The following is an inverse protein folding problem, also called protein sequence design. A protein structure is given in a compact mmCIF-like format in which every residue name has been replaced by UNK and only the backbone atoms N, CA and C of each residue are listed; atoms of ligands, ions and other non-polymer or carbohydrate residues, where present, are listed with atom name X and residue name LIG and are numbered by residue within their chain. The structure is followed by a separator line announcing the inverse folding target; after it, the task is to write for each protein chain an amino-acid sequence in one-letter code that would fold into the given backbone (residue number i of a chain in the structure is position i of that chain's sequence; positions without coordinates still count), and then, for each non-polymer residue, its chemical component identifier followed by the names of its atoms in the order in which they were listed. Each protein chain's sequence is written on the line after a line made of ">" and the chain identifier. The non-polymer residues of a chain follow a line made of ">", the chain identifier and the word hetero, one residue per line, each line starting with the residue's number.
data_IF_144741277435
#
_entry.id   IF_144741277435
#
_cell.length_a   1.000
_cell.length_b   1.000
_cell.length_c   1.000
_cell.angle_alpha   90.00
_cell.angle_beta   90.00
_cell.angle_gamma   90.00
#
_symmetry.space_group_name_H-M   'P 1'
#
loop_
_entity.id
_entity.type
_entity.pdbx_description
1 polymer ?
#
# COMPACT_ATOMS: atom_id res chain seq x y z
N UNK A 1 -4.92 -4.23 -5.66
CA UNK A 1 -5.99 -3.45 -6.13
C UNK A 1 -5.47 -1.85 -6.21
N UNK A 2 -4.66 -1.61 -5.51
CA UNK A 2 -4.05 -0.10 -5.41
C UNK A 2 -3.43 0.21 -5.90
N UNK A 3 -2.94 -1.13 -6.63
CA UNK A 3 -1.85 -0.51 -7.59
C UNK A 3 -2.02 -0.48 -9.06
N UNK A 4 -3.62 -0.72 -9.88
CA UNK A 4 -3.77 -0.57 -10.71
C UNK A 4 -4.09 1.12 -10.49
N UNK A 5 -4.40 1.59 -9.47
CA UNK A 5 -4.11 2.74 -9.49
C UNK A 5 -3.28 3.74 -9.62
N UNK A 6 -2.59 3.41 -8.78
CA UNK A 6 -0.99 3.99 -9.08
C UNK A 6 -0.38 4.24 -10.39
N UNK A 7 -0.44 3.00 -10.76
CA UNK A 7 -0.36 2.37 -12.55
C UNK A 7 -1.05 3.39 -13.07
N UNK A 8 -2.08 3.15 -13.03
CA UNK A 8 -3.29 4.57 -14.03
C UNK A 8 -2.88 5.81 -13.75
N UNK A 9 -3.01 6.16 -13.12
CA UNK A 9 -2.58 7.51 -12.04
C UNK A 9 -1.92 8.87 -13.50
N UNK A 10 -0.83 8.52 -13.75
CA UNK A 10 -0.21 8.86 -14.89
C UNK A 10 -1.23 9.24 -16.38
N UNK A 11 -1.59 8.36 -16.74
CA UNK A 11 -2.70 8.56 -17.36
C UNK A 11 -3.71 9.20 -17.86
N UNK A 12 -4.51 9.42 -16.48
CA UNK A 12 -5.44 9.63 -16.06
C UNK A 12 -5.16 11.36 -15.85
N UNK A 13 -3.88 11.64 -15.46
CA UNK A 13 -3.96 12.86 -15.18
C UNK A 13 -3.36 13.67 -16.92
N UNK A 14 -2.84 13.07 -17.53
CA UNK A 14 -2.58 13.12 -19.35
C UNK A 14 -3.90 13.29 -19.41
N UNK A 15 -5.32 12.65 -19.90
CA UNK A 15 -6.33 12.14 -19.88
C UNK A 15 -7.37 13.72 -19.54
N UNK A 16 -6.90 13.96 -18.10
CA UNK A 16 -7.77 14.89 -17.35
C UNK A 16 -6.92 16.29 -17.94
N UNK A 17 -6.10 16.68 -18.23
CA UNK A 17 -4.80 17.41 -19.24
C UNK A 17 -5.22 17.77 -20.43
N UNK A 18 -5.40 17.11 -21.48
CA UNK A 18 -6.24 16.74 -23.13
C UNK A 18 -7.46 17.39 -23.43
N UNK A 19 -8.80 17.18 -22.41
CA UNK A 19 -9.71 17.02 -22.72
C UNK A 19 -10.46 18.29 -22.03
N UNK A 20 -9.47 19.20 -21.06
CA UNK A 20 -10.13 20.04 -20.60
C UNK A 20 -11.43 19.90 -20.01
N UNK A 21 -11.70 18.85 -19.25
CA UNK A 21 -13.19 18.13 -18.22
C UNK A 21 -12.88 18.31 -17.26
N UNK A 22 -13.32 19.69 -17.14
CA UNK A 22 -13.14 20.39 -15.95
C UNK A 22 -14.04 20.16 -15.07
N UNK A 23 -15.30 19.16 -15.37
CA UNK A 23 -16.13 18.78 -14.29
C UNK A 23 -15.87 17.45 -13.78
N UNK A 24 -14.55 16.64 -13.81
CA UNK A 24 -13.36 15.85 -13.26
C UNK A 24 -12.60 15.83 -12.85
N UNK A 25 -11.94 17.17 -13.02
CA UNK A 25 -10.89 17.59 -12.36
C UNK A 25 -10.56 17.56 -11.38
N UNK A 26 -11.82 17.73 -10.37
CA UNK A 26 -12.01 17.83 -8.83
C UNK A 26 -12.24 16.23 -8.43
N UNK A 27 -11.70 15.47 -9.23
CA UNK A 27 -11.71 14.15 -8.40
C UNK A 27 -10.29 13.50 -8.75
N UNK A 28 -9.52 14.41 -9.39
CA UNK A 28 -8.23 13.97 -9.88
C UNK A 28 -7.56 14.39 -8.19
N UNK A 29 -6.93 12.79 -8.13
CA UNK A 29 -6.03 12.68 -7.23
C UNK A 29 -4.56 13.55 -7.39
N UNK A 30 -4.32 14.63 -6.39
CA UNK A 30 -2.98 14.85 -5.92
C UNK A 30 -2.03 14.42 -5.60
N UNK A 31 -0.68 14.75 -6.34
CA UNK A 31 0.82 14.25 -5.60
C UNK A 31 0.52 13.96 -4.19
N UNK A 32 -0.06 14.41 -3.58
CA UNK A 32 -0.08 14.11 -1.81
C UNK A 32 -1.02 12.99 -1.65
N UNK A 33 -2.50 13.03 -2.37
CA UNK A 33 -2.89 11.74 -2.43
C UNK A 33 -2.79 10.26 -2.76
N UNK A 34 -1.97 10.18 -4.35
CA UNK A 34 -1.11 9.49 -4.30
C UNK A 34 -0.12 8.67 -3.65
N UNK A 35 0.63 9.93 -2.93
CA UNK A 35 1.65 9.43 -2.07
C UNK A 35 1.02 8.32 -0.43
N UNK A 36 -0.29 8.88 -0.18
CA UNK A 36 -0.67 8.77 0.95
C UNK A 36 -1.11 7.42 0.32
N UNK A 37 -1.71 7.00 -0.41
CA UNK A 37 -2.04 6.12 -1.30
C UNK A 37 -1.49 4.83 -1.73
N UNK A 38 -0.12 5.31 -2.16
CA UNK A 38 1.10 4.47 -1.66
C UNK A 38 1.82 3.79 -0.31
N UNK A 39 1.71 5.00 0.64
CA UNK A 39 1.72 4.46 1.74
C UNK A 39 0.87 3.53 2.65
N UNK A 40 -0.41 3.57 2.12
CA UNK A 40 -1.38 2.82 2.64
C UNK A 40 -1.12 1.12 2.12
N UNK A 41 -0.83 1.69 0.47
CA UNK A 41 -0.65 0.07 -0.13
C UNK A 41 0.41 -0.57 0.20
N UNK A 42 1.60 0.01 1.00
CA UNK A 42 2.87 -0.43 1.18
C UNK A 42 2.55 -1.30 2.71
N UNK A 43 1.62 -0.63 3.51
CA UNK A 43 1.07 -1.03 4.75
C UNK A 43 -0.03 -2.40 4.69
N UNK A 44 -0.52 -2.59 3.73
CA UNK A 44 -1.34 -3.80 3.33
C UNK A 44 -1.27 -4.42 2.83
N UNK A 45 0.18 -4.53 2.28
CA UNK A 45 0.29 -5.51 1.17
C UNK A 45 1.45 -6.31 2.05
N UNK A 46 1.86 -5.61 3.28
CA UNK A 46 2.68 -6.54 4.47
C UNK A 46 1.65 -7.86 5.08
N UNK A 47 0.82 -7.61 5.78
CA UNK A 47 -0.21 -8.37 6.11
C UNK A 47 -1.03 -9.12 5.19
N UNK A 48 -0.87 -8.92 3.98
CA UNK A 48 -1.28 -9.76 2.87
C UNK A 48 -0.53 -10.59 2.24
N UNK A 49 0.74 -10.59 2.14
CA UNK A 49 1.51 -11.11 2.09
C UNK A 49 1.42 -12.65 2.93
N UNK A 50 1.40 -12.03 4.42
CA UNK A 50 1.70 -12.98 5.83
C UNK A 50 0.39 -13.92 5.67
N UNK A 51 -0.84 -12.92 5.39
CA UNK A 51 -2.03 -14.03 4.85
C UNK A 51 -2.10 -15.10 3.73
N UNK A 52 -1.61 -14.56 2.58
CA UNK A 52 -1.42 -15.68 1.64
C UNK A 52 -0.98 -16.77 2.09
N UNK A 53 0.93 -16.43 2.66
CA UNK A 53 1.36 -17.68 2.69
C UNK A 53 0.68 -18.82 4.18
N UNK A 54 -0.25 -18.30 4.79
CA UNK A 54 -0.58 -18.83 6.15
C UNK A 54 -2.29 -19.58 5.47
N UNK A 55 -2.81 -19.20 4.42
CA UNK A 55 -3.98 -19.30 3.64
C UNK A 55 -3.94 -20.11 2.83
N UNK A 56 -2.32 -20.84 2.71
CA UNK A 56 -1.91 -21.51 1.46
C UNK A 56 -2.36 -23.13 2.08
N UNK A 57 -2.29 -23.21 3.10
CA UNK A 57 -2.42 -24.51 3.72
C UNK A 57 -3.70 -24.56 4.50
N UNK A 58 -4.53 -25.98 4.79
CA UNK A 58 -5.51 -26.53 5.53
C UNK A 58 -5.55 -25.87 6.69
N UNK A 59 -4.27 -26.27 7.31
CA UNK A 59 -3.85 -25.74 8.82
C UNK A 59 -2.73 -25.46 8.19
N UNK A 60 -2.53 -23.56 9.38
CA UNK A 60 -0.94 -22.92 9.23
C UNK A 60 -0.28 -23.87 10.03
N UNK A 61 1.05 -24.53 9.78
CA UNK A 61 1.63 -25.35 10.37
C UNK A 61 2.63 -24.45 11.77
N UNK A 62 3.39 -24.31 12.79
CA UNK A 62 3.87 -23.69 13.69
C UNK A 62 5.23 -23.15 13.19
N UNK A 63 6.12 -23.97 12.36
CA UNK A 63 6.91 -23.34 11.66
C UNK A 63 6.83 -22.36 10.39
N UNK A 64 5.15 -22.61 10.01
CA UNK A 64 4.86 -21.35 8.92
C UNK A 64 4.55 -20.20 9.46
N UNK A 65 3.67 -20.22 10.60
CA UNK A 65 3.32 -19.29 11.85
C UNK A 65 4.47 -18.22 11.91
N UNK A 66 5.29 -19.07 12.45
CA UNK A 66 6.74 -18.46 12.79
C UNK A 66 7.13 -17.71 11.75
N UNK A 67 7.78 -17.95 10.36
CA UNK A 67 8.15 -17.20 9.21
C UNK A 67 7.28 -16.51 8.95
N UNK A 68 5.99 -16.44 9.15
CA UNK A 68 5.36 -15.04 9.19
C UNK A 68 5.44 -13.87 9.93
N UNK A 69 5.36 -14.27 11.09
CA UNK A 69 5.59 -13.48 12.20
C UNK A 69 7.10 -12.54 11.86
N UNK A 70 8.08 -13.46 11.60
CA UNK A 70 9.38 -12.53 11.75
C UNK A 70 9.07 -11.67 10.10
N UNK A 71 8.37 -12.28 9.15
CA UNK A 71 8.45 -11.37 7.69
C UNK A 71 7.42 -9.99 7.95
N UNK A 72 6.49 -10.37 8.96
CA UNK A 72 5.52 -9.54 9.34
C UNK A 72 7.01 -8.42 10.60
N UNK A 73 7.04 -9.07 10.92
CA UNK A 73 8.17 -7.81 12.05
C UNK A 73 9.32 -7.23 11.14
N UNK A 74 9.74 -8.10 10.18
CA UNK A 74 11.03 -7.17 9.64
C UNK A 74 10.62 -5.68 8.81
N UNK A 75 9.50 -6.36 7.60
CA UNK A 75 8.89 -5.13 7.19
C UNK A 75 8.29 -4.13 8.04
N UNK A 76 7.21 -4.63 8.60
CA UNK A 76 6.83 -3.11 9.68
C UNK A 76 7.85 -2.79 10.23
N UNK A 77 9.24 -2.90 10.80
CA UNK A 77 10.60 -2.23 11.18
C UNK A 77 11.20 -1.03 9.77
N UNK A 78 10.75 -1.99 8.85
CA UNK A 78 11.30 -1.58 7.60
C UNK A 78 10.40 0.37 7.13
N UNK A 79 9.00 -0.49 7.19
CA UNK A 79 7.91 0.49 6.91
C UNK A 79 8.08 1.40 7.92
N UNK A 80 8.45 1.36 8.75
CA UNK A 80 8.96 2.67 9.82
C UNK A 80 9.92 3.30 9.44
N UNK A 81 10.69 2.77 9.33
CA UNK A 81 11.77 3.79 8.63
C UNK A 81 11.99 4.52 7.59
N UNK A 82 10.47 4.48 6.78
CA UNK A 82 10.09 4.35 5.37
C UNK A 82 9.47 5.76 5.54
N UNK A 83 8.34 5.69 6.36
CA UNK A 83 6.57 6.10 6.04
C UNK A 83 6.96 7.03 7.72
N UNK A 84 7.72 8.65 7.51
CA UNK A 84 7.90 9.30 8.83
C UNK A 84 6.71 9.61 9.45
N UNK A 85 5.35 9.53 9.17
CA UNK A 85 4.23 9.27 10.33
C UNK A 85 4.42 8.79 11.20
N UNK A 86 4.78 7.32 10.63
CA UNK A 86 4.68 6.02 11.74
C UNK A 86 5.54 6.47 12.99
N UNK A 87 6.90 6.97 12.81
CA UNK A 87 7.24 7.32 13.84
C UNK A 87 7.52 8.44 15.01
N UNK A 88 6.35 9.03 15.01
CA UNK A 88 5.71 9.85 15.23
C UNK A 88 4.19 9.67 16.36
N UNK A 89 3.74 8.40 16.41
CA UNK A 89 2.82 8.20 16.87
C UNK A 89 3.23 7.40 18.20
N UNK A 90 4.85 7.83 18.99
CA UNK A 90 5.00 6.97 19.82
C UNK A 90 5.26 8.43 21.66
N UNK A 91 4.57 9.32 21.44
CA UNK A 91 4.56 10.12 22.43
C UNK A 91 2.77 10.27 23.18
#
# INVERSE_FOLDING_TARGET
>A
MADRVLMLNPAIQSFLLETQNTDIVDLSMGVKDTDVLRDIHQIIEVPHIAQELLSSGRSPTLSMVLSAYELLAGRWSQLQSTIWEFSTTLE
#
